data_IF_226331903852
#
_entry.id   IF_226331903852
#
_cell.length_a   1.000
_cell.length_b   1.000
_cell.length_c   1.000
_cell.angle_alpha   90.00
_cell.angle_beta   90.00
_cell.angle_gamma   90.00
#
_symmetry.space_group_name_H-M   'P 1'
#
loop_
_entity.id
_entity.type
_entity.pdbx_description
1 polymer ?
#
# COMPACT_ATOMS: atom_id res chain seq x y z
N UNK A 1 4.84 -18.14 17.51
CA UNK A 1 4.31 -17.95 16.36
C UNK A 1 5.32 -16.16 15.99
N UNK A 2 5.16 -15.61 16.62
CA UNK A 2 5.51 -14.08 16.58
C UNK A 2 7.13 -14.08 16.42
N UNK A 3 7.30 -14.86 17.49
CA UNK A 3 9.01 -14.62 17.84
C UNK A 3 9.80 -15.32 16.60
N UNK A 4 9.37 -16.68 15.83
CA UNK A 4 9.47 -17.24 14.38
C UNK A 4 9.32 -16.43 13.30
N UNK A 5 8.53 -15.76 13.34
CA UNK A 5 7.90 -14.75 12.02
C UNK A 5 9.50 -13.52 12.15
N UNK A 6 9.51 -13.06 13.43
CA UNK A 6 10.60 -12.23 13.23
C UNK A 6 11.50 -12.79 13.34
N UNK A 7 11.92 -13.85 13.92
CA UNK A 7 13.51 -14.47 13.24
C UNK A 7 13.70 -14.85 11.34
N UNK A 8 12.42 -15.11 11.45
CA UNK A 8 12.44 -15.43 10.10
C UNK A 8 12.47 -13.94 9.02
N UNK A 9 12.01 -12.80 9.78
CA UNK A 9 12.52 -11.79 8.78
C UNK A 9 13.74 -11.02 8.98
N UNK A 10 14.44 -11.60 10.25
CA UNK A 10 15.59 -10.72 10.82
C UNK A 10 16.51 -11.67 9.01
N UNK A 11 16.63 -13.10 9.29
CA UNK A 11 16.88 -14.10 8.48
C UNK A 11 16.75 -14.07 7.39
N UNK A 12 15.66 -13.42 6.64
CA UNK A 12 15.00 -13.03 5.36
C UNK A 12 16.12 -11.19 5.04
N UNK A 13 16.02 -10.82 5.84
CA UNK A 13 16.95 -9.45 5.40
C UNK A 13 18.24 -9.61 5.94
N UNK A 14 18.68 -10.61 6.41
CA UNK A 14 20.23 -11.59 6.01
C UNK A 14 20.60 -11.97 4.84
N UNK A 15 19.26 -12.29 4.49
CA UNK A 15 19.79 -12.89 2.71
C UNK A 15 19.79 -12.17 2.07
N UNK A 16 19.27 -11.48 2.08
CA UNK A 16 18.94 -10.11 1.40
C UNK A 16 20.46 -9.21 1.35
N UNK A 17 20.86 -9.12 2.14
CA UNK A 17 22.48 -8.44 2.38
C UNK A 17 23.26 -9.78 1.94
N UNK A 18 23.39 -10.84 2.34
CA UNK A 18 24.35 -11.75 1.91
C UNK A 18 24.37 -11.93 0.14
N UNK A 19 23.23 -11.76 -0.53
CA UNK A 19 22.78 -12.03 -1.66
C UNK A 19 23.33 -10.92 -2.82
N UNK A 20 23.32 -9.68 -1.88
CA UNK A 20 24.15 -8.31 -2.49
C UNK A 20 25.33 -8.25 -2.83
N UNK A 21 26.05 -8.98 -1.14
CA UNK A 21 27.45 -8.89 -1.57
C UNK A 21 27.86 -10.27 -2.77
N UNK A 22 27.43 -10.93 -2.94
CA UNK A 22 27.16 -12.76 -4.22
C UNK A 22 27.44 -11.61 -5.48
N UNK A 23 26.64 -11.07 -5.51
CA UNK A 23 25.96 -10.33 -6.71
C UNK A 23 27.19 -9.33 -7.11
N UNK A 24 27.66 -8.58 -6.25
CA UNK A 24 29.05 -7.50 -6.50
C UNK A 24 29.92 -8.72 -6.79
N UNK A 25 30.02 -9.24 -5.57
CA UNK A 25 31.24 -10.66 -6.16
C UNK A 25 31.30 -11.14 -7.42
N UNK A 26 29.80 -11.51 -8.29
CA UNK A 26 29.88 -11.96 -9.64
C UNK A 26 29.89 -11.10 -10.55
N UNK A 27 29.96 -9.54 -10.59
CA UNK A 27 29.99 -8.48 -11.40
C UNK A 27 31.55 -8.77 -11.52
N UNK A 28 32.42 -8.38 -10.70
CA UNK A 28 33.65 -8.68 -10.39
C UNK A 28 34.35 -9.41 -11.12
N UNK A 29 34.14 -10.70 -10.92
CA UNK A 29 34.53 -11.72 -11.74
C UNK A 29 33.93 -12.21 -12.83
N UNK A 30 33.11 -11.55 -13.24
CA UNK A 30 32.58 -11.36 -14.47
C UNK A 30 34.18 -10.04 -15.47
N UNK A 31 33.88 -9.53 -14.47
CA UNK A 31 34.82 -8.52 -15.49
C UNK A 31 36.47 -9.14 -15.45
N UNK A 32 36.81 -9.81 -14.32
CA UNK A 32 37.93 -10.49 -14.49
C UNK A 32 38.41 -12.13 -15.40
N UNK A 33 37.05 -12.30 -15.73
CA UNK A 33 36.77 -13.40 -17.17
C UNK A 33 37.49 -14.62 -16.52
N UNK A 34 37.39 -14.70 -14.92
CA UNK A 34 37.68 -15.95 -14.53
C UNK A 34 36.55 -17.06 -14.37
N UNK A 35 36.70 -17.83 -14.85
CA UNK A 35 35.65 -18.80 -15.55
C UNK A 35 34.97 -19.69 -14.35
N UNK A 36 36.25 -20.45 -13.63
CA UNK A 36 36.23 -21.04 -12.40
C UNK A 36 35.33 -20.76 -11.30
N UNK A 37 35.72 -19.62 -10.43
CA UNK A 37 35.17 -18.89 -9.69
C UNK A 37 33.76 -18.83 -9.92
N UNK A 38 33.35 -18.44 -11.23
CA UNK A 38 32.00 -17.39 -11.37
C UNK A 38 31.28 -18.69 -11.70
N UNK A 39 31.54 -20.23 -12.32
CA UNK A 39 30.62 -21.21 -11.96
C UNK A 39 30.04 -21.47 -10.46
N UNK A 40 31.06 -21.04 -9.54
CA UNK A 40 30.72 -21.51 -7.78
C UNK A 40 29.98 -20.27 -7.73
N UNK A 41 29.95 -19.06 -7.81
CA UNK A 41 29.47 -17.95 -7.58
C UNK A 41 27.93 -17.81 -7.92
N UNK A 42 27.75 -18.30 -8.91
CA UNK A 42 26.59 -18.48 -9.82
C UNK A 42 25.76 -20.03 -9.22
N UNK A 43 26.26 -20.51 -8.72
CA UNK A 43 25.61 -21.81 -7.80
C UNK A 43 25.15 -21.12 -6.36
N UNK A 44 26.19 -20.61 -5.74
CA UNK A 44 25.95 -19.99 -4.30
C UNK A 44 24.62 -18.37 -4.81
N UNK A 45 24.75 -17.89 -5.60
CA UNK A 45 23.08 -17.41 -6.42
C UNK A 45 22.13 -17.51 -5.83
N UNK A 46 22.31 -18.68 -7.15
CA UNK A 46 20.98 -19.62 -7.26
C UNK A 46 20.54 -20.08 -6.03
N UNK A 47 21.48 -20.76 -5.19
CA UNK A 47 20.75 -21.55 -3.85
C UNK A 47 20.08 -20.54 -2.81
N UNK A 48 20.70 -19.07 -3.09
CA UNK A 48 20.67 -17.57 -1.87
C UNK A 48 19.17 -17.33 -2.76
N UNK A 49 18.64 -17.24 -3.85
CA UNK A 49 17.73 -17.07 -4.34
C UNK A 49 16.65 -18.20 -4.03
N UNK A 50 17.17 -19.35 -3.80
CA UNK A 50 16.09 -20.21 -3.79
C UNK A 50 15.59 -20.62 -2.60
N UNK A 51 16.53 -19.99 -1.38
CA UNK A 51 16.73 -19.90 -0.05
C UNK A 51 15.51 -18.75 0.44
N UNK A 52 15.62 -17.70 -0.36
CA UNK A 52 15.20 -16.39 -0.02
C UNK A 52 13.93 -16.45 -0.21
N UNK A 53 13.11 -17.39 -1.72
CA UNK A 53 11.62 -17.70 -2.07
C UNK A 53 11.21 -18.52 -1.06
N UNK A 54 12.13 -19.59 -0.38
CA UNK A 54 11.14 -20.58 0.92
C UNK A 54 10.81 -19.39 1.84
N UNK A 55 11.93 -19.43 2.33
CA UNK A 55 12.01 -18.59 3.72
C UNK A 55 10.60 -17.31 3.54
N UNK A 56 10.14 -16.60 2.37
CA UNK A 56 10.09 -15.40 1.93
C UNK A 56 8.26 -16.05 1.75
N UNK A 57 8.03 -17.08 1.37
CA UNK A 57 7.05 -17.96 1.31
C UNK A 57 6.38 -18.69 3.00
N UNK A 58 7.33 -19.06 3.34
CA UNK A 58 7.16 -19.52 5.10
C UNK A 58 6.95 -18.09 5.47
N UNK A 59 7.60 -17.29 5.59
CA UNK A 59 6.91 -16.36 6.72
C UNK A 59 5.82 -15.22 6.17
N UNK A 60 5.41 -15.50 5.03
CA UNK A 60 3.97 -15.01 4.48
C UNK A 60 2.96 -15.83 4.78
N UNK A 61 3.13 -17.26 4.85
CA UNK A 61 2.19 -18.40 5.34
C UNK A 61 2.53 -18.07 7.05
N UNK A 62 3.28 -17.63 7.74
CA UNK A 62 3.09 -17.94 9.21
C UNK A 62 2.54 -16.57 9.64
N UNK A 63 2.22 -15.80 8.66
CA UNK A 63 2.38 -13.65 8.80
C UNK A 63 0.05 -14.09 8.84
N UNK A 64 0.05 -14.91 7.72
CA UNK A 64 -1.14 -15.24 7.71
C UNK A 64 -2.13 -16.03 8.94
N UNK A 65 -1.51 -17.22 9.29
CA UNK A 65 -1.90 -17.85 10.17
C UNK A 65 -1.56 -17.00 11.62
N UNK A 66 -0.96 -16.01 11.75
CA UNK A 66 -1.17 -15.27 13.01
C UNK A 66 -2.10 -14.33 12.99
N UNK A 67 -2.46 -13.55 11.73
CA UNK A 67 -3.72 -12.94 11.40
C UNK A 67 -4.98 -13.50 11.45
N UNK A 68 -4.92 -14.66 11.15
CA UNK A 68 -6.30 -15.72 11.65
C UNK A 68 -6.46 -15.75 13.19
N UNK A 69 -5.30 -15.98 13.82
CA UNK A 69 -5.43 -16.09 15.36
C UNK A 69 -6.01 -14.93 16.18
N UNK A 70 -5.60 -13.97 15.25
CA UNK A 70 -6.02 -12.54 15.77
C UNK A 70 -7.63 -12.19 15.15
N UNK A 71 -7.79 -12.70 13.81
CA UNK A 71 -9.07 -12.53 13.76
C UNK A 71 -10.05 -12.87 14.48
N UNK A 72 -9.59 -14.47 14.91
CA UNK A 72 -10.88 -15.28 15.76
C UNK A 72 -10.92 -14.87 17.00
N UNK A 73 -9.59 -14.58 17.82
CA UNK A 73 -9.96 -13.47 19.06
C UNK A 73 -10.52 -12.40 18.92
N UNK A 74 -10.16 -11.21 18.02
CA UNK A 74 -11.14 -9.99 18.33
C UNK A 74 -12.59 -10.30 17.20
N UNK A 75 -13.41 -11.17 16.34
CA UNK A 75 -14.30 -11.69 16.46
C UNK A 75 -14.92 -12.30 17.53
N UNK A 76 -14.70 -13.20 18.27
CA UNK A 76 -14.93 -13.46 19.57
C UNK A 76 -15.38 -12.30 20.31
N UNK A 77 -14.10 -11.98 20.76
CA UNK A 77 -14.06 -10.55 21.63
C UNK A 77 -15.78 -9.67 21.26
N UNK A 78 -15.45 -9.05 20.09
CA UNK A 78 -16.52 -8.68 19.92
C UNK A 78 -18.31 -8.82 20.15
N UNK A 79 -18.33 -9.82 19.32
CA UNK A 79 -19.47 -10.90 19.29
C UNK A 79 -19.97 -11.18 20.92
N UNK A 80 -18.73 -11.22 22.21
CA UNK A 80 -19.16 -11.67 23.46
C UNK A 80 -19.50 -9.88 23.99
N UNK A 81 -19.18 -8.58 23.55
CA UNK A 81 -19.15 -7.71 23.99
C UNK A 81 -21.02 -7.16 22.99
N UNK A 82 -21.01 -7.52 21.48
CA UNK A 82 -22.43 -7.50 21.02
C UNK A 82 -23.68 -7.97 21.59
N UNK A 83 -23.66 -9.09 22.36
CA UNK A 83 -24.47 -9.98 22.87
C UNK A 83 -24.49 -9.50 24.33
N UNK A 84 -23.96 -8.85 25.14
CA UNK A 84 -23.53 -8.30 26.48
C UNK A 84 -24.42 -6.99 26.44
N UNK A 85 -25.40 -7.34 27.87
CA UNK A 85 -26.02 -6.24 28.18
C UNK A 85 -27.29 -5.91 27.20
N UNK A 86 -27.51 -6.88 26.04
CA UNK A 86 -28.51 -6.08 25.12
C UNK A 86 -28.09 -5.15 24.04
N UNK A 87 -26.62 -5.03 23.81
CA UNK A 87 -25.97 -4.35 23.43
C UNK A 87 -26.33 -3.95 22.06
N UNK A 88 -26.74 -5.10 21.06
CA UNK A 88 -27.21 -5.74 19.81
C UNK A 88 -28.77 -4.76 19.64
N UNK A 89 -29.48 -4.37 20.48
CA UNK A 89 -30.85 -4.11 21.07
C UNK A 89 -30.74 -2.06 20.62
N UNK A 90 -29.60 -2.02 21.35
CA UNK A 90 -29.01 -0.32 22.06
C UNK A 90 -28.87 -0.24 20.67
N UNK A 91 -27.77 -0.27 20.00
CA UNK A 91 -27.23 0.01 18.61
C UNK A 91 -28.28 -0.30 17.38
N UNK A 92 -29.41 -1.15 17.50
CA UNK A 92 -30.42 -0.80 16.57
C UNK A 92 -31.56 0.25 16.76
N UNK A 93 -31.67 0.44 18.26
CA UNK A 93 -32.70 1.18 19.10
C UNK A 93 -32.39 3.00 18.47
N UNK A 94 -30.46 3.25 19.07
CA UNK A 94 -30.07 4.31 18.47
C UNK A 94 -29.58 4.84 17.15
N UNK A 95 -29.65 3.60 16.56
CA UNK A 95 -29.11 4.03 14.87
C UNK A 95 -27.94 4.69 14.72
N UNK A 96 -26.93 5.10 15.52
CA UNK A 96 -25.60 5.61 15.42
C UNK A 96 -24.83 4.89 14.42
N UNK A 97 -24.93 3.65 14.22
CA UNK A 97 -23.94 2.47 13.85
C UNK A 97 -24.67 2.00 12.24
N UNK A 98 -24.18 2.65 11.08
CA UNK A 98 -25.05 2.29 10.02
C UNK A 98 -24.10 0.62 9.62
N UNK A 99 -25.01 -0.31 9.23
CA UNK A 99 -24.95 -1.73 8.44
C UNK A 99 -24.02 -2.45 9.67
N UNK A 100 -24.23 -2.92 11.10
CA UNK A 100 -23.35 -3.16 12.07
C UNK A 100 -23.21 -4.68 11.77
N UNK A 101 -24.33 -5.11 11.10
CA UNK A 101 -24.08 -6.76 10.57
C UNK A 101 -23.19 -6.60 9.14
N UNK A 102 -23.04 -6.35 8.63
CA UNK A 102 -22.29 -6.02 7.41
C UNK A 102 -20.60 -5.42 7.91
N UNK A 103 -20.47 -4.72 9.47
CA UNK A 103 -19.07 -4.19 9.98
C UNK A 103 -18.71 -6.06 10.88
N UNK A 104 -19.41 -6.12 11.12
CA UNK A 104 -18.91 -8.12 11.97
C UNK A 104 -18.83 -8.63 11.30
N UNK A 105 -19.33 -8.80 9.88
CA UNK A 105 -18.80 -9.63 9.19
C UNK A 105 -18.08 -9.97 7.89
N UNK A 106 -17.81 -8.66 7.95
CA UNK A 106 -16.57 -8.11 6.86
C UNK A 106 -15.99 -6.79 7.18
N UNK A 107 -15.88 -6.09 7.57
CA UNK A 107 -14.87 -5.49 8.28
C UNK A 107 -13.53 -5.86 9.20
N UNK A 108 -14.01 -6.86 10.31
CA UNK A 108 -12.95 -7.43 11.03
C UNK A 108 -12.05 -8.28 10.66
N UNK A 109 -12.35 -8.90 9.69
CA UNK A 109 -10.95 -9.49 8.84
C UNK A 109 -10.10 -9.23 8.39
N UNK A 110 -10.70 -7.66 7.54
CA UNK A 110 -9.43 -6.78 6.41
C UNK A 110 -8.47 -6.34 8.15
N UNK A 111 -9.17 -5.92 8.93
CA UNK A 111 -8.63 -4.74 9.90
C UNK A 111 -7.04 -6.35 10.72
N UNK A 112 -7.19 -6.93 11.05
CA UNK A 112 -6.37 -7.86 11.46
C UNK A 112 -5.02 -8.37 10.31
N UNK A 113 -5.62 -8.57 9.05
CA UNK A 113 -4.76 -8.82 7.86
C UNK A 113 -3.79 -7.96 7.53
N UNK A 114 -4.40 -6.92 7.21
CA UNK A 114 -4.30 -5.30 6.80
C UNK A 114 -2.89 -4.60 7.82
N UNK A 115 -3.04 -4.78 9.37
CA UNK A 115 -2.37 -4.32 9.92
C UNK A 115 -1.27 -5.09 10.26
N UNK A 116 -1.71 -6.75 9.83
CA UNK A 116 -0.46 -7.56 10.31
C UNK A 116 0.57 -7.45 9.03
N UNK A 117 0.15 -6.99 7.71
CA UNK A 117 0.69 -6.71 6.58
C UNK A 117 1.68 -5.63 6.83
N UNK A 118 0.96 -4.21 7.29
CA UNK A 118 1.30 -2.84 7.96
C UNK A 118 3.02 -3.51 8.53
N UNK A 119 2.67 -3.74 9.83
CA UNK A 119 3.46 -3.69 10.85
C UNK A 119 4.73 -4.59 10.29
N UNK A 120 4.53 -5.79 9.61
CA UNK A 120 5.65 -7.07 9.10
C UNK A 120 6.23 -6.47 7.79
N UNK A 121 5.88 -5.40 6.99
CA UNK A 121 6.47 -4.92 5.96
C UNK A 121 7.21 -3.73 6.65
N UNK A 122 6.19 -2.90 7.50
CA UNK A 122 7.38 -1.60 8.81
C UNK A 122 8.57 -2.19 9.34
N UNK A 123 8.46 -3.31 10.17
CA UNK A 123 9.63 -3.74 10.82
C UNK A 123 10.34 -4.45 9.74
N UNK A 124 10.41 -4.92 8.64
CA UNK A 124 11.47 -5.95 7.16
C UNK A 124 11.77 -4.59 6.42
N UNK A 125 11.32 -3.37 6.37
CA UNK A 125 11.71 -2.15 6.03
C UNK A 125 12.60 -1.62 6.36
N UNK A 126 12.67 -1.19 7.79
CA UNK A 126 13.25 -0.75 8.70
C UNK A 126 14.39 -1.58 8.94
N UNK A 127 14.46 -2.78 9.23
CA UNK A 127 15.84 -3.56 9.30
C UNK A 127 16.66 -3.17 8.13
N UNK A 128 16.04 -3.86 6.77
CA UNK A 128 16.38 -3.67 5.85
C UNK A 128 17.25 -2.17 5.51
N UNK A 129 16.61 -1.22 5.83
CA UNK A 129 17.35 -0.23 5.99
C UNK A 129 18.42 0.32 6.79
N UNK A 130 18.28 -0.25 7.71
CA UNK A 130 19.77 -0.11 8.55
C UNK A 130 20.71 -0.67 8.35
N UNK A 131 20.63 -2.11 7.46
CA UNK A 131 21.46 -3.11 7.24
C UNK A 131 22.39 -2.27 6.30
N UNK A 132 21.64 -1.75 5.22
CA UNK A 132 21.87 -1.40 4.25
C UNK A 132 22.81 -0.03 4.25
N UNK A 133 22.00 1.14 5.41
CA UNK A 133 23.19 1.68 5.49
C UNK A 133 24.09 1.51 6.19
N UNK A 134 24.52 0.72 7.04
CA UNK A 134 25.78 0.07 7.73
C UNK A 134 26.80 -0.40 6.70
N UNK A 135 26.26 -0.95 5.35
CA UNK A 135 27.00 -2.05 4.16
C UNK A 135 27.51 -0.71 3.56
N UNK A 136 26.72 0.45 3.19
CA UNK A 136 27.32 1.44 2.44
C UNK A 136 28.24 2.26 3.12
N UNK A 137 28.16 2.67 4.52
CA UNK A 137 28.85 3.12 5.44
C UNK A 137 30.01 2.57 5.45
N UNK A 138 30.23 1.03 5.74
CA UNK A 138 31.61 0.34 5.56
C UNK A 138 32.21 0.78 4.12
N UNK A 139 31.66 0.62 3.31
CA UNK A 139 32.52 0.93 1.99
C UNK A 139 32.88 2.44 1.46
N UNK A 140 32.43 3.07 1.64
CA UNK A 140 32.80 4.53 1.75
C UNK A 140 31.85 5.51 2.33
N UNK A 141 32.36 6.37 3.31
CA UNK A 141 31.37 7.09 3.83
C UNK A 141 31.06 8.45 3.16
N UNK A 142 31.95 8.35 2.33
CA UNK A 142 31.55 10.16 1.09
C UNK A 142 30.36 9.76 0.65
N UNK A 143 30.42 8.14 -0.17
CA UNK A 143 29.01 7.90 -1.16
C UNK A 143 28.09 7.68 0.08
N UNK A 144 28.16 7.39 0.31
CA UNK A 144 26.68 7.18 1.59
C UNK A 144 26.39 8.66 2.21
N UNK A 145 26.98 9.43 2.48
CA UNK A 145 26.57 10.45 2.49
C UNK A 145 25.75 11.18 1.49
N UNK A 146 26.49 11.08 0.52
CA UNK A 146 25.42 11.79 -1.02
C UNK A 146 24.52 11.41 -1.25
N UNK A 147 24.17 9.74 -1.44
CA UNK A 147 23.33 9.05 -1.68
C UNK A 147 22.14 9.29 -0.40
N UNK A 148 22.65 8.98 0.87
CA UNK A 148 21.73 9.40 1.65
C UNK A 148 20.70 10.68 1.49
N UNK A 149 21.64 11.74 1.32
CA UNK A 149 20.83 13.28 0.97
C UNK A 149 20.36 13.21 -0.01
N UNK A 150 20.30 12.47 -1.31
CA UNK A 150 19.62 12.49 -2.56
C UNK A 150 18.45 11.60 -2.05
N UNK A 151 18.28 10.67 -1.44
CA UNK A 151 17.32 9.61 -1.13
C UNK A 151 16.37 10.56 -0.18
N UNK A 152 17.00 11.24 0.65
CA UNK A 152 16.10 12.28 1.99
C UNK A 152 15.20 12.76 0.90
N UNK A 153 15.81 13.63 -0.13
CA UNK A 153 15.31 15.03 -0.97
C UNK A 153 14.34 13.85 -1.38
N UNK A 154 14.52 13.03 -2.46
CA UNK A 154 13.72 12.11 -3.12
C UNK A 154 12.56 11.59 -2.01
N UNK A 155 12.37 11.52 -0.90
CA UNK A 155 11.62 10.90 -0.39
C UNK A 155 10.76 11.91 0.03
N UNK A 156 11.05 13.29 0.42
CA UNK A 156 10.27 14.25 0.83
C UNK A 156 9.09 14.95 -0.90
N UNK A 157 9.92 14.70 -1.32
CA UNK A 157 9.52 15.32 -3.11
C UNK A 157 8.52 14.25 -3.31
N UNK A 158 8.57 12.79 -3.43
CA UNK A 158 8.06 11.98 -3.35
C UNK A 158 6.59 11.86 -2.53
N UNK A 159 6.80 12.37 -1.46
CA UNK A 159 5.53 12.00 -0.08
C UNK A 159 4.72 13.34 -0.86
N UNK A 160 5.37 14.95 -0.89
CA UNK A 160 4.68 15.55 -1.60
C UNK A 160 3.85 15.38 -2.69
N UNK A 161 3.88 14.96 -3.53
CA UNK A 161 3.52 14.40 -4.99
C UNK A 161 2.02 13.75 -4.58
N UNK A 162 2.78 12.46 -3.83
CA UNK A 162 1.69 11.52 -3.43
C UNK A 162 0.18 12.59 -3.06
N UNK A 163 0.87 13.27 -1.67
CA UNK A 163 -0.48 13.84 -0.90
C UNK A 163 -1.18 15.12 -1.16
N UNK A 164 -0.41 15.22 -2.40
CA UNK A 164 -1.43 16.42 -3.73
C UNK A 164 -2.18 15.35 -4.34
N UNK A 165 -1.83 13.94 -5.24
CA UNK A 165 -2.62 13.37 -5.81
C UNK A 165 -3.69 12.68 -4.69
N UNK A 166 -3.75 12.34 -3.93
CA UNK A 166 -4.47 11.95 -2.92
C UNK A 166 -5.31 13.04 -2.48
N UNK A 167 -5.57 14.34 -2.63
CA UNK A 167 -6.44 15.64 -2.18
C UNK A 167 -7.10 15.24 -3.31
N UNK A 168 -6.29 15.73 -4.91
CA UNK A 168 -7.03 15.41 -5.64
C UNK A 168 -8.03 14.46 -6.10
N UNK A 169 -7.28 13.32 -5.81
CA UNK A 169 -8.29 12.16 -5.69
C UNK A 169 -9.49 12.02 -4.96
N UNK A 170 -9.19 12.29 -3.98
CA UNK A 170 -10.77 12.75 -2.63
C UNK A 170 -11.68 13.68 -3.45
N UNK A 171 -11.12 14.79 -3.96
CA UNK A 171 -12.00 15.54 -4.85
C UNK A 171 -12.64 14.83 -5.91
N UNK A 172 -12.22 14.48 -6.60
CA UNK A 172 -12.85 13.56 -7.63
C UNK A 172 -13.71 12.87 -7.37
N UNK A 173 -13.67 12.00 -6.02
CA UNK A 173 -14.91 11.04 -5.71
C UNK A 173 -15.83 11.95 -4.92
N UNK A 174 -15.83 12.98 -4.81
CA UNK A 174 -16.72 14.37 -4.00
C UNK A 174 -17.71 14.64 -5.14
N UNK A 175 -16.83 15.00 -6.26
CA UNK A 175 -17.51 15.48 -7.75
C UNK A 175 -18.20 14.34 -8.19
N UNK A 176 -17.65 13.11 -8.60
CA UNK A 176 -17.95 12.13 -8.83
C UNK A 176 -19.24 11.71 -7.91
N UNK A 177 -19.51 11.70 -7.29
CA UNK A 177 -20.80 11.51 -6.05
C UNK A 177 -21.97 12.74 -6.23
N UNK A 178 -21.49 14.07 -6.05
CA UNK A 178 -22.25 14.81 -6.87
C UNK A 178 -23.14 15.26 -8.04
N UNK A 179 -22.38 14.23 -9.16
CA UNK A 179 -22.51 13.89 -10.52
C UNK A 179 -24.29 12.79 -10.36
N UNK A 180 -23.22 12.07 -10.26
CA UNK A 180 -24.83 10.38 -9.55
C UNK A 180 -25.23 10.91 -8.66
N UNK A 181 -25.30 11.53 -7.60
CA UNK A 181 -26.42 12.21 -7.09
C UNK A 181 -27.45 13.01 -7.87
N UNK A 182 -27.10 14.26 -8.76
CA UNK A 182 -27.87 15.30 -9.74
C UNK A 182 -28.51 14.10 -10.73
N UNK A 183 -28.38 12.80 -11.47
CA UNK A 183 -28.66 12.05 -11.99
C UNK A 183 -29.42 11.00 -11.15
N UNK A 184 -29.58 10.63 -10.12
CA UNK A 184 -30.33 10.59 -8.49
C UNK A 184 -31.77 11.13 -8.40
N UNK A 185 -31.12 12.53 -8.48
CA UNK A 185 -32.36 13.45 -8.53
C UNK A 185 -33.44 13.27 -9.53
N UNK A 186 -33.26 13.40 -10.73
CA UNK A 186 -33.87 13.52 -12.00
C UNK A 186 -34.57 12.41 -11.62
N UNK A 187 -34.29 10.60 -11.48
CA UNK A 187 -34.92 9.90 -11.57
C UNK A 187 -35.73 9.88 -10.54
N UNK A 188 -35.94 10.25 -9.89
CA UNK A 188 -36.64 11.05 -8.57
C UNK A 188 -37.54 11.60 -7.99
N UNK A 189 -37.55 12.52 -9.29
CA UNK A 189 -38.49 13.93 -9.51
C UNK A 189 -38.47 13.78 -11.04
N UNK A 190 -39.06 12.71 -11.48
CA UNK A 190 -39.15 12.57 -12.50
C UNK A 190 -40.47 13.53 -13.88
N UNK A 191 -41.60 12.99 -12.30
CA UNK A 191 -42.81 13.73 -12.63
C UNK A 191 -42.94 15.21 -13.02
N UNK A 192 -42.61 15.69 -11.87
CA UNK A 192 -42.05 16.87 -11.47
C UNK A 192 -41.68 17.28 -12.54
N UNK A 193 -40.05 17.35 -13.16
CA UNK A 193 -39.87 17.61 -14.09
C UNK A 193 -40.41 17.53 -15.70
N UNK A 194 -41.06 16.29 -15.92
CA UNK A 194 -41.74 15.90 -16.93
C UNK A 194 -43.37 17.42 -17.09
N UNK A 195 -44.01 17.51 -15.69
CA UNK A 195 -44.94 18.34 -15.85
C UNK A 195 -44.76 19.44 -15.93
N UNK A 196 -43.61 20.06 -15.44
CA UNK A 196 -42.56 21.29 -15.59
C UNK A 196 -42.53 21.86 -16.41
N UNK A 197 -41.86 20.45 -17.45
CA UNK A 197 -40.75 20.57 -19.02
C UNK A 197 -39.56 21.35 -18.45
N UNK A 198 -38.93 20.84 -17.07
CA UNK A 198 -38.30 21.27 -16.90
C UNK A 198 -36.58 20.78 -17.34
N UNK A 199 -36.78 20.00 -18.67
CA UNK A 199 -35.52 18.84 -19.07
C UNK A 199 -34.47 20.01 -19.62
N UNK A 200 -34.75 20.92 -20.25
CA UNK A 200 -33.45 21.33 -20.46
C UNK A 200 -32.63 22.04 -19.17
N UNK A 201 -33.39 22.53 -18.43
CA UNK A 201 -33.10 23.11 -17.25
C UNK A 201 -32.07 21.96 -16.36
N UNK A 202 -32.46 21.04 -16.45
CA UNK A 202 -32.20 19.86 -15.60
C UNK A 202 -30.58 19.19 -16.36
N UNK A 203 -30.83 18.79 -17.63
CA UNK A 203 -29.23 18.95 -18.59
C UNK A 203 -28.66 19.67 -18.28
N UNK A 204 -28.92 20.85 -18.60
CA UNK A 204 -27.62 22.08 -18.04
C UNK A 204 -27.09 21.75 -16.57
N UNK A 205 -27.85 21.65 -15.99
CA UNK A 205 -27.02 21.50 -14.31
C UNK A 205 -26.33 20.35 -14.22
N UNK A 206 -26.37 18.95 -14.96
CA UNK A 206 -26.06 17.77 -14.99
C UNK A 206 -24.56 17.82 -15.40
N UNK A 207 -25.03 18.52 -17.14
CA UNK A 207 -23.98 18.98 -17.81
C UNK A 207 -22.46 19.97 -17.14
N UNK A 208 -22.93 21.25 -16.63
CA UNK A 208 -22.24 21.75 -15.63
C UNK A 208 -21.56 21.04 -14.27
N UNK A 209 -22.06 20.00 -13.89
CA UNK A 209 -21.16 19.10 -12.71
C UNK A 209 -20.51 18.14 -13.49
N UNK A 210 -20.85 17.27 -15.14
CA UNK A 210 -20.28 16.72 -15.32
C UNK A 210 -18.57 17.75 -16.18
N UNK A 211 -18.70 18.57 -16.62
CA UNK A 211 -17.66 19.76 -16.40
C UNK A 211 -16.58 19.70 -15.76
N UNK A 212 -17.43 19.78 -14.20
CA UNK A 212 -16.58 19.51 -13.10
C UNK A 212 -15.91 18.60 -12.53
N UNK A 213 -16.33 17.47 -13.01
CA UNK A 213 -15.82 15.84 -12.80
C UNK A 213 -14.76 15.80 -13.96
N UNK A 214 -14.58 16.16 -15.43
CA UNK A 214 -13.80 16.19 -16.04
C UNK A 214 -12.53 17.50 -15.73
N UNK A 215 -12.71 18.33 -15.28
CA UNK A 215 -11.66 19.45 -14.69
C UNK A 215 -10.82 18.43 -13.14
N UNK A 216 -11.74 17.92 -12.54
CA UNK A 216 -10.52 17.34 -11.72
C UNK A 216 -10.07 16.23 -12.22
N UNK A 217 -10.44 15.54 -13.12
CA UNK A 217 -10.10 14.43 -13.22
C UNK A 217 -8.29 14.57 -14.57
N UNK A 218 -8.66 15.95 -15.33
CA UNK A 218 -7.40 16.59 -15.63
C UNK A 218 -6.56 17.06 -14.81
N UNK A 219 -6.66 17.31 -13.65
CA UNK A 219 -5.88 18.22 -12.21
C UNK A 219 -5.81 16.40 -12.12
N UNK A 220 -6.39 15.33 -11.80
CA UNK A 220 -5.61 14.65 -11.42
C UNK A 220 -4.49 13.58 -12.76
N UNK A 221 -4.73 13.45 -13.13
CA UNK A 221 -4.04 12.94 -14.71
C UNK A 221 -2.45 14.07 -14.60
N UNK A 222 -2.92 15.33 -14.40
CA UNK A 222 -1.52 16.44 -14.90
C UNK A 222 -0.54 15.48 -13.17
N UNK A 223 -1.15 15.46 -12.52
CA UNK A 223 -0.48 14.86 -11.19
C UNK A 223 -0.16 13.76 -11.34
N UNK A 224 -0.52 12.55 -11.62
CA UNK A 224 -0.12 10.92 -12.22
C UNK A 224 1.05 11.18 -13.15
N UNK A 225 1.19 12.30 -13.67
CA UNK A 225 2.32 12.19 -15.06
C UNK A 225 3.83 13.08 -14.38
N UNK A 226 3.32 13.83 -13.47
CA UNK A 226 4.58 14.29 -12.42
C UNK A 226 4.04 13.46 -11.66
N UNK A 227 4.47 12.59 -11.09
CA UNK A 227 4.61 11.40 -9.96
C UNK A 227 5.57 10.01 -11.18
N UNK A 228 4.74 9.80 -12.46
CA UNK A 228 5.78 9.20 -13.45
C UNK A 228 7.14 9.80 -13.34
N UNK A 229 6.87 11.10 -13.98
CA UNK A 229 7.66 11.49 -14.34
C UNK A 229 9.15 11.31 -13.35
N UNK A 230 8.46 11.87 -12.01
CA UNK A 230 9.46 12.10 -10.70
C UNK A 230 10.14 10.80 -10.61
N UNK A 231 9.04 9.31 -10.49
CA UNK A 231 9.40 7.54 -10.32
C UNK A 231 10.15 7.55 -11.53
N UNK A 232 10.14 7.75 -12.88
CA UNK A 232 11.02 7.21 -13.91
C UNK A 232 12.51 8.33 -13.69
N UNK A 233 12.31 9.26 -13.15
CA UNK A 233 13.84 10.33 -13.01
C UNK A 233 14.85 9.94 -11.81
N UNK A 234 13.99 9.63 -10.80
CA UNK A 234 14.15 8.87 -9.41
C UNK A 234 15.27 7.73 -9.60
N UNK A 235 14.17 6.54 -10.04
CA UNK A 235 14.76 5.43 -11.11
C UNK A 235 16.10 5.27 -11.92
N UNK A 236 16.11 6.26 -12.55
CA UNK A 236 17.42 5.99 -13.59
C UNK A 236 18.64 6.47 -12.93
N UNK A 237 18.52 7.01 -11.88
CA UNK A 237 19.47 7.65 -11.54
C UNK A 237 20.28 6.48 -10.16
N UNK A 238 19.42 5.77 -9.20
CA UNK A 238 19.80 4.62 -8.42
C UNK A 238 19.68 3.25 -8.93
#
# INVERSE_FOLDING_TARGET
>A
MLVLLFLLLVGLVGLNAFNSFVFRDLITFTEARDAEKLTHLVIIYAITLGSMTFFGGLSKFLKKLIALDWYQWINSSILQKYFKNRAYYQINFKGDIENPDQRLSQEIQPITRTTMDFLTTCVEKLMEMLVFIVILWSISRTISIVLLVYTIIGNILATYITQQLNKVSKQQLETEGTYKYAITHVRTHAESIAFFRGEEKELNIIQRKFNQVIKIIIERINWERTQEFFNRGYESIV
#
